data_IF_299367246335
#
_entry.id   IF_299367246335
#
_cell.length_a   1.000
_cell.length_b   1.000
_cell.length_c   1.000
_cell.angle_alpha   90.00
_cell.angle_beta   90.00
_cell.angle_gamma   90.00
#
_symmetry.space_group_name_H-M   'P 1'
#
loop_
_entity.id
_entity.type
_entity.pdbx_description
1 polymer ?
#
# COMPACT_ATOMS: atom_id res chain seq x y z
N UNK A 1 13.47 -13.77 12.48
CA UNK A 1 12.39 -14.12 11.17
C UNK A 1 11.91 -13.00 10.21
N UNK A 2 12.51 -13.20 9.16
CA UNK A 2 12.48 -11.97 8.69
C UNK A 2 10.42 -11.83 7.85
N UNK A 3 9.67 -12.81 7.96
CA UNK A 3 8.36 -12.93 7.84
C UNK A 3 7.25 -12.59 8.93
N UNK A 4 6.77 -11.54 9.63
CA UNK A 4 5.78 -11.65 10.77
C UNK A 4 3.92 -11.79 10.43
N UNK A 5 3.49 -12.42 10.67
CA UNK A 5 1.51 -11.36 10.79
C UNK A 5 1.81 -10.68 12.18
N UNK A 6 0.89 -9.69 11.73
CA UNK A 6 0.54 -8.57 12.73
C UNK A 6 -1.04 -8.33 12.32
N UNK A 7 -1.71 -8.05 13.84
CA UNK A 7 -2.86 -7.92 13.78
C UNK A 7 -2.66 -5.78 14.18
N UNK A 8 -3.19 -4.92 13.29
CA UNK A 8 -3.59 -3.53 13.15
C UNK A 8 -4.64 -3.50 13.20
N UNK A 9 -4.66 -1.97 14.12
CA UNK A 9 -6.05 -1.65 14.44
C UNK A 9 -6.16 -0.24 13.67
N UNK A 10 -6.87 -0.57 12.53
CA UNK A 10 -7.18 0.64 11.76
C UNK A 10 -8.30 2.29 12.32
N UNK A 11 -7.75 3.00 12.93
CA UNK A 11 -8.76 4.42 13.67
C UNK A 11 -9.24 3.59 14.24
N UNK A 12 -8.92 2.65 15.31
CA UNK A 12 -9.48 1.84 16.66
C UNK A 12 -10.30 1.07 17.01
N UNK A 13 -10.70 0.87 15.36
CA UNK A 13 -12.06 -0.55 15.29
C UNK A 13 -11.75 -1.59 14.13
N UNK A 14 -11.06 -1.43 12.96
CA UNK A 14 -11.19 -2.51 12.16
C UNK A 14 -10.04 -2.84 12.08
N UNK A 15 -10.34 -4.18 11.93
CA UNK A 15 -9.05 -5.08 12.37
C UNK A 15 -8.14 -5.77 10.68
N UNK A 16 -7.07 -5.45 10.75
CA UNK A 16 -6.17 -5.57 9.78
C UNK A 16 -5.30 -6.81 9.76
N UNK A 17 -5.11 -7.93 8.99
CA UNK A 17 -4.66 -8.76 9.20
C UNK A 17 -3.43 -8.53 7.93
N UNK A 18 -2.32 -8.47 8.39
CA UNK A 18 -1.10 -7.71 7.78
C UNK A 18 0.41 -8.94 8.24
N UNK A 19 0.76 -8.96 7.13
CA UNK A 19 1.80 -10.03 6.05
C UNK A 19 3.04 -8.94 6.08
N UNK A 20 3.80 -8.93 7.05
CA UNK A 20 5.17 -8.42 6.41
C UNK A 20 6.05 -9.36 6.26
N UNK A 21 7.19 -9.08 4.91
CA UNK A 21 7.94 -10.27 4.51
C UNK A 21 9.41 -8.69 4.02
N UNK A 22 10.44 -9.21 4.28
CA UNK A 22 11.42 -8.88 3.74
C UNK A 22 11.91 -10.02 2.82
N UNK A 23 11.34 -11.14 2.10
CA UNK A 23 11.78 -12.23 2.19
C UNK A 23 10.91 -12.31 0.46
N UNK A 24 11.73 -12.71 -0.77
CA UNK A 24 10.89 -12.74 -2.29
C UNK A 24 9.87 -13.40 -2.10
N UNK A 25 10.69 -15.21 -1.77
CA UNK A 25 9.96 -15.94 -1.87
C UNK A 25 8.56 -16.42 -1.00
N UNK A 26 8.18 -15.42 0.28
CA UNK A 26 6.74 -15.51 0.47
C UNK A 26 5.90 -14.53 0.18
N UNK A 27 6.54 -13.72 -0.58
CA UNK A 27 5.33 -12.54 -1.60
C UNK A 27 4.54 -13.49 -2.52
N UNK A 28 4.73 -14.67 -3.55
CA UNK A 28 3.92 -15.43 -4.24
C UNK A 28 2.79 -16.21 -3.38
N UNK A 29 3.66 -16.31 -2.27
CA UNK A 29 2.39 -17.34 -1.62
C UNK A 29 0.98 -16.36 -1.46
N UNK A 30 1.64 -15.15 -0.81
CA UNK A 30 0.35 -14.22 -0.39
C UNK A 30 -0.37 -13.72 -1.74
N UNK A 31 0.30 -13.39 -2.60
CA UNK A 31 -0.60 -13.20 -3.68
C UNK A 31 -1.41 -13.94 -4.36
N UNK A 32 -1.36 -15.29 -4.17
CA UNK A 32 -1.74 -16.51 -4.91
C UNK A 32 -3.27 -16.81 -3.70
N UNK A 33 -3.01 -16.95 -2.68
CA UNK A 33 -3.84 -16.72 -1.10
C UNK A 33 -5.10 -15.24 -1.91
N UNK A 34 -4.20 -14.17 -2.29
CA UNK A 34 -5.39 -12.98 -2.51
C UNK A 34 -5.79 -13.44 -3.62
N UNK A 35 -5.29 -13.66 -4.89
CA UNK A 35 -5.81 -13.97 -5.64
C UNK A 35 -7.30 -14.99 -5.81
N UNK A 36 -6.97 -15.94 -5.23
CA UNK A 36 -8.13 -17.48 -5.51
C UNK A 36 -8.40 -17.56 -4.46
N UNK A 37 -8.31 -16.61 -3.22
CA UNK A 37 -9.67 -17.05 -2.23
C UNK A 37 -10.43 -15.57 -1.93
N UNK A 38 -9.90 -14.58 -2.12
CA UNK A 38 -10.70 -13.54 -2.12
C UNK A 38 -11.18 -12.49 -3.50
N UNK A 39 -10.06 -12.34 -4.56
CA UNK A 39 -10.24 -11.52 -5.04
C UNK A 39 -11.12 -12.02 -6.43
N UNK A 40 -10.62 -13.57 -6.73
CA UNK A 40 -11.37 -14.52 -7.80
C UNK A 40 -12.56 -14.36 -7.46
N UNK A 41 -13.46 -14.58 -5.89
CA UNK A 41 -14.68 -14.55 -5.36
C UNK A 41 -15.48 -13.08 -4.63
N UNK A 42 -14.61 -11.99 -5.60
CA UNK A 42 -15.40 -11.13 -4.77
C UNK A 42 -16.03 -10.37 -6.74
N UNK A 43 -16.91 -9.83 -6.25
CA UNK A 43 -17.58 -9.23 -7.76
C UNK A 43 -16.82 -8.26 -8.12
N UNK A 44 -16.92 -8.07 -9.50
CA UNK A 44 -16.19 -7.32 -10.52
C UNK A 44 -16.41 -5.44 -10.13
N UNK A 45 -17.08 -5.57 -9.21
CA UNK A 45 -16.88 -3.84 -8.94
C UNK A 45 -15.85 -3.87 -7.79
N UNK A 46 -15.45 -4.67 -6.99
CA UNK A 46 -14.96 -5.08 -5.77
C UNK A 46 -13.83 -5.70 -6.14
N UNK A 47 -13.10 -5.68 -7.27
CA UNK A 47 -11.96 -6.18 -7.60
C UNK A 47 -10.92 -5.66 -8.00
N UNK A 48 -10.34 -4.81 -6.69
CA UNK A 48 -8.92 -3.38 -7.00
C UNK A 48 -8.61 -3.57 -5.68
N UNK A 49 -7.29 -3.08 -5.35
CA UNK A 49 -6.29 -3.44 -4.07
C UNK A 49 -6.05 -1.91 -4.03
N UNK A 50 -6.00 -1.37 -2.70
CA UNK A 50 -4.76 -0.09 -2.03
C UNK A 50 -3.85 -0.49 -2.63
N UNK A 51 -3.16 0.41 -3.01
CA UNK A 51 -1.75 0.46 -3.41
C UNK A 51 -1.10 1.60 -2.22
N UNK A 52 0.23 1.71 -2.16
CA UNK A 52 0.60 2.05 -1.22
C UNK A 52 2.35 2.25 -1.36
N UNK A 53 3.31 3.29 -0.99
CA UNK A 53 4.49 3.05 -1.40
C UNK A 53 5.11 3.61 -0.72
N UNK A 54 6.60 3.54 0.62
CA UNK A 54 7.50 4.09 1.13
C UNK A 54 8.46 4.40 0.54
N UNK A 55 9.32 5.45 -0.21
CA UNK A 55 10.36 5.33 -0.69
C UNK A 55 11.58 5.25 0.17
N UNK A 56 13.30 4.85 -0.46
CA UNK A 56 14.40 4.95 0.37
C UNK A 56 14.31 6.34 0.76
N UNK A 57 15.49 6.34 1.44
CA UNK A 57 15.95 7.71 2.32
C UNK A 57 16.41 8.52 1.44
N UNK A 58 17.24 8.26 0.06
CA UNK A 58 17.52 9.04 -0.95
C UNK A 58 16.60 9.70 -1.63
N UNK A 59 14.86 9.33 -1.45
CA UNK A 59 13.54 9.32 -2.36
C UNK A 59 13.74 8.83 -3.80
N UNK A 60 14.74 8.23 -4.01
CA UNK A 60 15.43 7.60 -5.34
C UNK A 60 14.36 6.64 -5.66
N UNK A 61 13.90 4.91 -4.90
CA UNK A 61 13.48 4.00 -5.26
C UNK A 61 12.46 3.68 -3.79
N UNK A 62 11.81 2.52 -4.30
CA UNK A 62 10.67 2.10 -3.44
C UNK A 62 11.42 1.40 -2.36
N UNK A 63 11.45 1.98 -0.70
CA UNK A 63 11.73 0.97 0.20
C UNK A 63 10.65 0.07 0.15
N UNK A 64 9.22 0.09 0.32
CA UNK A 64 7.89 -1.11 0.98
C UNK A 64 7.53 -0.75 0.17
N UNK A 65 6.47 -1.47 -0.62
CA UNK A 65 5.28 -1.78 -0.79
C UNK A 65 4.20 -2.26 -0.32
N UNK A 66 2.82 -1.98 -0.37
CA UNK A 66 1.77 -2.02 0.61
C UNK A 66 0.90 -2.35 -0.18
N UNK A 67 0.27 -3.97 -0.40
CA UNK A 67 -1.09 -4.15 -1.05
C UNK A 67 -1.99 -4.11 0.37
N UNK A 68 -3.37 -3.68 -0.23
CA UNK A 68 -4.72 -4.00 0.62
C UNK A 68 -5.82 -4.68 -0.11
N UNK A 69 -6.37 -5.35 0.23
CA UNK A 69 -7.64 -5.82 0.13
C UNK A 69 -8.56 -6.06 0.80
N UNK A 70 -9.43 -5.07 1.11
CA UNK A 70 -10.28 -5.34 2.33
C UNK A 70 -9.59 -5.28 3.64
N UNK A 71 -9.43 -6.41 4.47
CA UNK A 71 -8.60 -5.97 5.84
C UNK A 71 -7.42 -7.14 5.42
N UNK A 72 -6.83 -7.63 4.45
CA UNK A 72 -5.99 -8.57 4.08
C UNK A 72 -4.20 -7.37 3.84
N UNK A 73 -3.40 -7.79 4.01
CA UNK A 73 -2.54 -6.78 3.57
C UNK A 73 -1.02 -7.26 3.61
N UNK A 74 -0.24 -7.01 2.30
CA UNK A 74 0.88 -7.38 2.36
C UNK A 74 1.91 -6.27 2.46
N UNK A 75 2.56 -6.18 3.48
CA UNK A 75 3.92 -5.04 3.27
C UNK A 75 5.12 -5.82 2.79
N UNK A 76 5.39 -5.48 1.68
CA UNK A 76 6.98 -6.01 1.71
C UNK A 76 8.14 -5.24 1.08
N UNK A 77 9.05 -5.21 2.15
CA UNK A 77 10.14 -4.57 1.72
C UNK A 77 11.17 -4.47 1.27
N UNK A 78 11.01 -4.22 0.11
CA UNK A 78 11.57 -4.38 -0.88
C UNK A 78 13.06 -3.61 -0.94
N UNK A 79 13.71 -2.78 -0.33
CA UNK A 79 14.36 -2.11 -0.18
C UNK A 79 15.78 -3.19 0.62
N UNK A 80 15.50 -4.08 1.74
CA UNK A 80 15.94 -5.23 2.42
C UNK A 80 15.70 -6.79 1.73
N UNK A 81 15.15 -6.64 0.82
CA UNK A 81 15.05 -8.35 -0.40
C UNK A 81 16.27 -8.71 -0.87
N UNK A 82 16.20 -9.33 -1.63
CA UNK A 82 17.19 -10.02 -2.84
C UNK A 82 16.63 -9.03 -3.91
N UNK A 83 15.37 -7.93 -4.02
CA UNK A 83 15.24 -7.38 -4.99
C UNK A 83 15.07 -8.42 -6.14
N UNK A 84 14.29 -9.62 -6.10
CA UNK A 84 13.91 -10.48 -7.18
C UNK A 84 12.84 -10.88 -6.70
N UNK A 85 11.45 -10.42 -7.64
CA UNK A 85 10.54 -11.52 -6.81
C UNK A 85 9.51 -11.13 -8.19
N UNK A 86 9.69 -11.79 -9.89
CA UNK A 86 9.09 -11.62 -10.87
C UNK A 86 7.55 -11.98 -10.50
N UNK A 87 6.90 -12.41 -9.67
CA UNK A 87 5.51 -12.58 -9.64
C UNK A 87 4.74 -11.47 -8.82
N UNK A 88 5.51 -10.78 -8.04
CA UNK A 88 5.02 -9.17 -7.90
C UNK A 88 4.82 -8.63 -8.88
N UNK A 89 5.94 -8.60 -9.74
CA UNK A 89 6.04 -7.63 -11.29
C UNK A 89 4.86 -7.82 -12.22
N UNK A 90 4.73 -9.67 -12.40
CA UNK A 90 3.77 -10.17 -12.82
C UNK A 90 2.23 -9.28 -12.69
N UNK A 91 2.23 -9.42 -11.01
CA UNK A 91 0.92 -9.20 -10.63
C UNK A 91 0.47 -7.68 -10.73
N UNK A 92 1.37 -7.11 -10.52
CA UNK A 92 1.27 -5.26 -10.90
C UNK A 92 0.84 -5.14 -12.39
N UNK A 93 1.35 -6.05 -13.14
CA UNK A 93 1.14 -5.66 -14.64
C UNK A 93 -0.55 -6.44 -15.12
N UNK A 94 -0.66 -7.28 -14.07
CA UNK A 94 -1.79 -8.09 -14.81
C UNK A 94 -3.28 -7.64 -14.86
N UNK A 95 -3.68 -6.51 -14.78
CA UNK A 95 -4.61 -5.44 -15.38
C UNK A 95 -5.29 -5.45 -14.09
N UNK A 96 -5.19 -5.74 -13.18
CA UNK A 96 -5.57 -5.27 -11.62
C UNK A 96 -6.08 -3.89 -11.35
N UNK A 97 -7.21 -3.37 -11.07
CA UNK A 97 -7.09 -2.06 -10.13
C UNK A 97 -6.01 -1.60 -9.83
N UNK A 98 -5.53 -0.69 -9.16
CA UNK A 98 -4.60 -0.60 -7.98
C UNK A 98 -5.08 1.14 -7.59
N UNK A 99 -5.69 1.57 -6.34
CA UNK A 99 -5.82 2.58 -5.88
C UNK A 99 -5.04 3.15 -5.08
N UNK A 100 -4.31 4.48 -5.39
CA UNK A 100 -3.43 5.11 -4.67
C UNK A 100 -3.23 6.69 -4.84
N UNK A 101 -2.22 6.80 -3.64
CA UNK A 101 -2.71 8.91 -3.80
C UNK A 101 -0.67 8.99 -3.94
N UNK A 102 -0.73 10.24 -5.17
CA UNK A 102 0.32 11.25 -5.48
C UNK A 102 1.18 9.74 -6.88
N UNK A 103 0.34 9.43 -7.56
CA UNK A 103 0.34 7.97 -8.61
C UNK A 103 1.44 8.47 -9.87
N UNK A 104 1.95 10.45 -9.49
CA UNK A 104 3.29 10.62 -10.36
C UNK A 104 4.86 10.03 -9.74
N UNK A 105 4.84 10.16 -8.41
CA UNK A 105 5.90 9.95 -7.71
C UNK A 105 5.68 8.48 -7.72
N UNK A 106 4.84 7.89 -7.46
CA UNK A 106 4.71 6.20 -7.64
C UNK A 106 5.25 5.66 -8.67
N UNK A 107 5.17 6.24 -9.77
CA UNK A 107 4.98 5.53 -11.33
C UNK A 107 6.67 5.64 -11.51
N UNK A 108 7.36 7.01 -10.54
CA UNK A 108 8.67 7.00 -10.85
C UNK A 108 9.51 6.19 -9.88
N UNK A 109 9.05 5.98 -8.56
CA UNK A 109 9.64 4.99 -7.81
C UNK A 109 9.53 3.45 -8.44
N UNK A 110 8.53 3.32 -9.24
CA UNK A 110 8.06 1.88 -9.47
C UNK A 110 8.96 1.75 -10.85
N UNK A 111 9.18 2.63 -11.97
CA UNK A 111 10.34 1.97 -12.80
C UNK A 111 11.83 2.21 -12.25
N UNK A 112 11.88 3.03 -11.41
CA UNK A 112 13.12 2.78 -11.26
C UNK A 112 13.39 2.15 -10.00
N UNK A 113 12.68 1.00 -9.12
CA UNK A 113 13.08 0.12 -8.63
C UNK A 113 12.59 -1.17 -8.99
N UNK A 114 11.44 -1.27 -9.70
CA UNK A 114 11.30 -2.85 -10.35
C UNK A 114 11.31 -2.88 -11.96
N UNK A 115 11.48 -1.24 -12.62
CA UNK A 115 11.53 -1.69 -14.05
C UNK A 115 10.33 -1.87 -14.79
N UNK A 116 8.95 -1.78 -14.12
CA UNK A 116 7.77 -1.69 -14.53
C UNK A 116 7.45 -0.97 -14.75
N UNK A 117 5.39 -0.92 -15.34
CA UNK A 117 4.83 0.46 -15.51
C UNK A 117 3.56 -0.36 -15.24
N UNK A 118 2.77 -0.10 -14.31
CA UNK A 118 1.05 -0.59 -14.09
C UNK A 118 0.84 0.29 -15.60
N UNK A 119 0.06 -1.22 -16.26
CA UNK A 119 -0.68 -1.02 -17.53
C UNK A 119 -2.08 1.04 -17.14
N UNK A 120 -1.98 1.85 -18.21
CA UNK A 120 -2.80 2.84 -17.94
C UNK A 120 -4.36 2.50 -17.98
N UNK A 121 -4.95 3.38 -16.87
CA UNK A 121 -6.39 3.20 -16.66
C UNK A 121 -6.30 2.05 -15.22
N UNK A 122 -5.20 0.93 -15.21
CA UNK A 122 -5.33 0.21 -13.72
C UNK A 122 -4.35 0.81 -12.92
N UNK A 123 -3.96 2.15 -12.81
CA UNK A 123 -4.12 3.01 -11.46
C UNK A 123 -4.47 3.89 -10.98
N UNK A 124 -5.44 4.54 -10.13
CA UNK A 124 -6.42 5.30 -10.08
C UNK A 124 -5.81 6.02 -9.05
N UNK A 125 -5.75 7.38 -9.48
CA UNK A 125 -4.85 8.68 -8.63
C UNK A 125 -6.33 8.82 -7.69
N UNK A 126 -6.73 8.56 -6.13
CA UNK A 126 -7.32 8.80 -5.47
C UNK A 126 -7.44 10.67 -5.43
N UNK A 127 -6.39 11.36 -5.48
CA UNK A 127 -6.34 12.74 -5.68
C UNK A 127 -6.62 13.28 -6.67
N UNK A 128 -6.99 12.77 -8.17
CA UNK A 128 -7.73 13.46 -8.71
C UNK A 128 -9.31 12.81 -8.99
N UNK A 129 -9.59 11.83 -8.34
CA UNK A 129 -11.27 11.58 -8.30
C UNK A 129 -11.90 12.81 -7.52
N UNK A 130 -11.13 12.13 -5.73
CA UNK A 130 -11.60 13.41 -4.86
C UNK A 130 -11.26 15.20 -5.06
N UNK A 131 -10.60 15.38 -6.28
CA UNK A 131 -10.07 17.04 -6.51
C UNK A 131 -11.46 18.06 -5.77
N UNK A 132 -11.40 18.64 -4.91
CA UNK A 132 -12.20 19.76 -4.77
C UNK A 132 -11.53 21.11 -4.99
N UNK A 133 -12.38 21.74 -6.33
CA UNK A 133 -12.12 23.18 -6.69
C UNK A 133 -10.40 22.93 -7.49
N UNK A 134 -9.79 22.28 -7.96
CA UNK A 134 -8.54 22.31 -8.52
C UNK A 134 -7.52 21.90 -7.63
N UNK A 135 -8.03 22.10 -6.32
CA UNK A 135 -6.92 22.21 -5.09
C UNK A 135 -6.25 20.30 -4.68
N UNK A 136 -5.54 19.84 -4.87
CA UNK A 136 -5.05 18.64 -4.67
C UNK A 136 -5.83 18.21 -3.07
N UNK A 137 -6.21 17.25 -2.59
CA UNK A 137 -6.31 17.06 -1.73
C UNK A 137 -5.36 16.00 -0.67
N UNK A 138 -5.09 15.80 0.61
CA UNK A 138 -4.08 15.24 1.14
C UNK A 138 -5.05 13.80 1.51
N UNK A 139 -4.04 12.28 1.44
CA UNK A 139 -4.61 11.11 1.95
C UNK A 139 -5.40 11.68 3.60
N UNK A 140 -4.71 12.24 4.13
CA UNK A 140 -5.48 12.31 5.65
C UNK A 140 -6.78 13.09 5.35
N UNK A 141 -6.87 14.06 4.95
CA UNK A 141 -8.09 14.61 4.70
C UNK A 141 -9.53 14.39 3.75
N UNK A 142 -8.90 13.73 2.88
CA UNK A 142 -10.02 12.38 2.17
C UNK A 142 -10.66 11.33 3.50
N UNK A 143 -9.48 11.09 3.81
CA UNK A 143 -9.75 9.96 5.43
C UNK A 143 -10.73 10.71 6.55
N UNK A 144 -10.24 11.62 6.85
CA UNK A 144 -11.23 12.58 8.23
C UNK A 144 -12.19 12.63 7.10
N UNK A 145 -12.85 12.64 6.34
CA UNK A 145 -13.84 13.46 5.53
C UNK A 145 -14.87 12.43 5.11
N UNK A 146 -14.34 11.03 4.78
CA UNK A 146 -15.19 9.81 4.34
C UNK A 146 -14.76 8.65 4.61
N UNK A 147 -13.84 8.52 5.97
CA UNK A 147 -13.66 6.92 6.32
C UNK A 147 -13.87 7.40 8.04
N UNK A 148 -13.13 7.66 8.47
CA UNK A 148 -12.83 8.18 10.16
C UNK A 148 -12.21 9.62 10.85
N UNK A 149 -12.97 10.28 11.49
CA UNK A 149 -12.25 11.68 11.71
C UNK A 149 -10.48 11.17 12.60
N UNK A 150 -10.11 10.11 13.15
CA UNK A 150 -9.00 9.24 13.97
C UNK A 150 -8.32 9.54 12.63
N UNK A 151 -8.24 9.56 11.23
CA UNK A 151 -7.05 10.09 10.46
C UNK A 151 -6.48 11.06 10.44
N UNK A 152 -7.26 11.99 10.97
CA UNK A 152 -6.34 13.50 11.31
C UNK A 152 -4.75 13.62 11.73
N UNK A 153 -5.13 13.06 12.36
CA UNK A 153 -3.79 12.35 13.52
C UNK A 153 -2.78 11.57 13.06
N UNK A 154 -3.26 10.64 12.09
CA UNK A 154 -2.23 9.31 11.45
C UNK A 154 -0.82 9.97 11.51
N UNK A 155 -0.55 11.19 10.33
CA UNK A 155 0.38 11.70 10.28
C UNK A 155 1.52 12.38 11.40
N UNK A 156 0.49 13.05 11.97
CA UNK A 156 1.71 13.75 13.75
C UNK A 156 1.92 12.70 14.16
N UNK A 157 0.84 11.51 14.33
CA UNK A 157 1.17 10.41 15.41
C UNK A 157 2.43 9.88 15.17
N UNK A 158 2.84 10.02 14.26
CA UNK A 158 3.79 9.05 12.93
C UNK A 158 5.39 9.88 12.80
N UNK A 159 6.33 9.84 14.18
CA UNK A 159 7.28 10.24 14.16
C UNK A 159 8.27 10.36 12.80
N UNK A 160 8.93 12.11 13.01
CA UNK A 160 9.40 12.25 11.69
C UNK A 160 10.59 11.64 11.26
N UNK A 161 11.24 10.87 11.91
CA UNK A 161 12.32 10.17 12.36
C UNK A 161 11.65 8.42 11.75
N UNK A 162 10.63 8.25 11.66
CA UNK A 162 10.37 6.96 11.13
C UNK A 162 10.27 7.04 10.12
N UNK A 163 10.04 7.91 9.60
CA UNK A 163 10.19 7.91 7.76
C UNK A 163 11.32 7.99 7.69
N UNK A 164 12.43 7.63 7.91
CA UNK A 164 14.13 7.55 7.23
C UNK A 164 14.64 6.28 7.34
N UNK A 165 13.28 5.29 7.92
CA UNK A 165 13.59 3.92 8.68
C UNK A 165 13.47 2.57 7.46
N UNK A 166 12.15 2.96 6.65
CA UNK A 166 11.50 2.27 6.24
C UNK A 166 12.85 1.27 5.08
N UNK A 167 14.30 1.36 4.75
CA UNK A 167 15.10 0.36 4.77
C UNK A 167 15.57 -0.11 6.42
N UNK A 168 15.69 0.01 7.16
CA UNK A 168 15.84 -0.96 8.56
C UNK A 168 15.16 -2.35 8.57
N UNK A 169 15.29 -3.26 8.59
CA UNK A 169 15.33 -4.42 8.51
C UNK A 169 15.74 -4.95 9.93
N UNK A 170 14.88 -5.64 10.35
CA UNK A 170 13.07 -5.56 10.39
C UNK A 170 12.04 -4.56 10.56
N UNK A 171 11.52 -4.28 10.03
CA UNK A 171 10.80 -3.03 10.29
C UNK A 171 10.21 -2.60 11.94
N UNK A 172 10.07 -1.70 12.27
CA UNK A 172 9.77 -1.53 13.46
C UNK A 172 7.81 -1.94 13.74
N UNK A 173 7.34 -2.24 14.61
CA UNK A 173 5.99 -2.20 15.00
C UNK A 173 5.16 -0.71 14.14
N UNK A 174 5.49 0.48 15.19
CA UNK A 174 5.11 1.50 14.62
C UNK A 174 4.82 1.65 12.95
N UNK A 175 6.37 1.38 12.32
CA UNK A 175 5.91 1.76 10.61
C UNK A 175 5.23 0.39 10.08
N UNK A 176 5.39 -0.57 10.71
CA UNK A 176 3.93 -1.69 9.82
C UNK A 176 3.07 -1.12 9.98
N UNK A 177 2.33 -0.88 11.24
CA UNK A 177 1.21 -0.05 11.88
C UNK A 177 0.77 0.97 10.30
N UNK A 178 1.83 2.16 10.39
CA UNK A 178 1.67 3.06 9.41
C UNK A 178 1.54 2.90 8.33
N UNK A 179 1.79 1.80 7.83
CA UNK A 179 2.02 1.37 6.26
C UNK A 179 0.66 0.82 6.29
N UNK A 180 0.36 -0.15 7.25
CA UNK A 180 -1.02 -0.80 6.84
C UNK A 180 -2.01 0.21 6.76
N UNK A 181 -2.18 1.62 8.02
CA UNK A 181 -3.36 1.87 7.30
C UNK A 181 -3.49 3.02 6.56
N UNK A 182 -1.84 3.79 6.05
CA UNK A 182 -1.62 3.96 4.50
C UNK A 182 -2.03 3.68 3.33
N UNK A 183 -1.85 2.25 3.48
CA UNK A 183 -2.87 1.55 2.12
C UNK A 183 -4.10 1.47 2.57
N UNK A 184 -4.65 0.79 3.84
CA UNK A 184 -6.26 0.50 4.36
C UNK A 184 -7.16 2.20 3.50
N UNK A 185 -6.42 2.98 4.24
CA UNK A 185 -6.90 4.12 3.58
C UNK A 185 -7.12 4.18 1.99
N UNK A 186 -6.05 3.96 1.31
CA UNK A 186 -6.27 3.80 -0.57
C UNK A 186 -7.17 3.12 -0.59
N UNK A 187 -7.39 1.74 0.19
CA UNK A 187 -8.43 0.69 -0.48
C UNK A 187 -9.55 1.19 -0.04
N UNK A 188 -10.22 1.95 1.19
CA UNK A 188 -11.18 2.58 1.76
C UNK A 188 -11.74 3.35 0.91
N UNK A 189 -11.26 4.38 0.53
CA UNK A 189 -11.35 5.68 -0.35
C UNK A 189 -11.60 5.21 -1.55
N UNK A 190 -11.00 4.54 -2.47
CA UNK A 190 -11.47 3.99 -3.81
C UNK A 190 -13.17 3.16 -3.58
N UNK A 191 -13.49 2.91 -2.12
CA UNK A 191 -14.57 1.60 -2.16
C UNK A 191 -15.84 2.80 -2.46
N UNK A 192 -15.29 4.01 -1.81
CA UNK A 192 -16.77 4.70 -1.59
C UNK A 192 -17.05 5.53 -3.25
N UNK A 193 -16.35 5.48 -4.18
CA UNK A 193 -16.93 5.83 -5.52
C UNK A 193 -17.39 4.55 -6.22
#
# INVERSE_FOLDING_TARGET
>A
MPTRFAEVLAHGKTKLDVVYTNESREVPHFLRQLKERWLDAAEDHEKFLGLDLEYTADQRGVAIIQLCFKHHFLIFQWASSDKHCPELMDFLRSGITFATVDITNDKLKMRYSFGIEIPTGCLIDLQTVFRLRHVRTSMAHMAVALIDEEYGNMKTNFPKSQHKLWEKAPLDRINIEYAAKDACVSYELYRKI
#
